data_IF_689336573747
#
_entry.id   IF_689336573747
#
_cell.length_a   1.000
_cell.length_b   1.000
_cell.length_c   1.000
_cell.angle_alpha   90.00
_cell.angle_beta   90.00
_cell.angle_gamma   90.00
#
_symmetry.space_group_name_H-M   'P 1'
#
loop_
_entity.id
_entity.type
_entity.pdbx_description
1 polymer ?
#
# COMPACT_ATOMS: atom_id res chain seq x y z
N UNK A 1 -24.83 11.79 7.36
CA UNK A 1 -23.87 10.99 6.33
C UNK A 1 -24.98 10.22 5.39
N UNK A 2 -24.37 10.30 4.06
CA UNK A 2 -25.45 9.56 2.78
C UNK A 2 -24.97 7.71 3.08
N UNK A 3 -26.32 7.27 4.02
CA UNK A 3 -26.01 5.85 4.31
C UNK A 3 -25.68 5.28 2.13
N UNK A 4 -24.62 4.79 2.15
CA UNK A 4 -25.19 3.98 0.91
C UNK A 4 -26.07 2.80 1.36
N UNK A 5 -26.95 3.18 0.44
CA UNK A 5 -28.09 1.60 0.35
C UNK A 5 -27.59 0.47 -0.29
N UNK A 6 -26.79 -0.81 0.66
CA UNK A 6 -26.43 -1.62 -0.05
C UNK A 6 -27.71 -2.47 -0.75
N UNK A 7 -27.98 -2.97 -1.89
CA UNK A 7 -28.93 -4.39 -1.96
C UNK A 7 -28.58 -5.43 -2.32
N UNK A 8 -28.60 -6.21 -1.11
CA UNK A 8 -28.11 -7.48 -1.18
C UNK A 8 -28.35 -8.50 -1.28
N UNK A 9 -30.43 -8.49 -1.94
CA UNK A 9 -30.97 -9.69 -2.34
C UNK A 9 -30.88 -10.75 -1.28
N UNK A 10 -31.21 -11.82 -2.39
CA UNK A 10 -31.18 -13.13 -1.14
C UNK A 10 -30.11 -13.11 -0.08
N UNK A 11 -28.93 -12.49 -0.26
CA UNK A 11 -27.94 -12.85 0.93
C UNK A 11 -28.03 -11.74 1.90
N UNK A 12 -29.06 -11.04 1.86
CA UNK A 12 -28.93 -10.01 2.83
C UNK A 12 -28.85 -10.57 4.45
N UNK A 13 -29.90 -11.62 4.22
CA UNK A 13 -29.85 -12.19 6.01
C UNK A 13 -28.62 -13.20 6.48
N UNK A 14 -27.68 -13.67 5.28
CA UNK A 14 -26.31 -14.13 5.81
C UNK A 14 -25.22 -13.34 6.35
N UNK A 15 -25.24 -12.24 5.41
CA UNK A 15 -24.24 -11.10 5.12
C UNK A 15 -24.81 -10.51 6.78
N UNK A 16 -25.57 -10.18 7.45
CA UNK A 16 -25.90 -9.73 8.52
C UNK A 16 -25.62 -10.20 10.15
N UNK A 17 -26.19 -11.88 9.58
CA UNK A 17 -25.54 -12.53 10.69
C UNK A 17 -23.77 -12.83 10.80
N UNK A 18 -23.66 -12.40 9.65
CA UNK A 18 -21.40 -12.67 9.58
C UNK A 18 -21.24 -11.80 10.11
N UNK A 19 -21.57 -10.41 9.97
CA UNK A 19 -21.13 -9.21 10.61
C UNK A 19 -21.56 -9.08 12.11
N UNK A 20 -22.90 -9.28 12.68
CA UNK A 20 -23.04 -9.53 14.01
C UNK A 20 -22.21 -10.19 14.72
N UNK A 21 -21.79 -11.43 13.85
CA UNK A 21 -20.80 -12.58 14.45
C UNK A 21 -19.55 -11.84 14.49
N UNK A 22 -18.66 -11.08 13.24
CA UNK A 22 -17.89 -10.53 13.55
C UNK A 22 -17.66 -9.34 14.85
N UNK A 23 -19.07 -8.83 14.85
CA UNK A 23 -18.69 -7.81 15.86
C UNK A 23 -18.59 -8.72 17.00
N UNK A 24 -19.35 -9.20 17.25
CA UNK A 24 -19.51 -9.82 18.95
C UNK A 24 -18.36 -10.42 18.96
N UNK A 25 -17.87 -11.29 18.21
CA UNK A 25 -16.33 -11.59 18.15
C UNK A 25 -14.88 -10.64 17.98
N UNK A 26 -15.17 -9.36 18.14
CA UNK A 26 -14.61 -8.40 17.83
C UNK A 26 -13.32 -8.59 16.42
N UNK A 27 -13.30 -8.82 15.64
CA UNK A 27 -12.72 -9.50 14.75
C UNK A 27 -11.72 -7.61 14.44
N UNK A 28 -13.01 -7.05 13.69
CA UNK A 28 -12.05 -5.95 13.47
C UNK A 28 -10.92 -5.42 14.27
N UNK A 29 -11.41 -4.81 15.67
CA UNK A 29 -10.15 -4.84 17.03
C UNK A 29 -9.11 -6.10 17.13
N UNK A 30 -9.46 -7.38 16.54
CA UNK A 30 -8.32 -8.19 16.91
C UNK A 30 -7.33 -8.16 15.56
N UNK A 31 -8.01 -8.00 14.71
CA UNK A 31 -6.64 -7.55 13.43
C UNK A 31 -5.87 -6.75 13.46
N UNK A 32 -6.40 -5.23 13.79
CA UNK A 32 -5.70 -4.01 14.58
C UNK A 32 -4.34 -4.95 15.59
N UNK A 33 -5.11 -5.76 16.55
CA UNK A 33 -3.99 -5.91 17.27
C UNK A 33 -3.02 -7.26 17.21
N UNK A 34 -3.01 -7.22 15.70
CA UNK A 34 -2.29 -8.45 15.10
C UNK A 34 -2.44 -9.95 15.18
N UNK A 35 -3.74 -9.74 16.30
CA UNK A 35 -4.34 -11.05 16.36
C UNK A 35 -4.24 -12.56 15.48
N UNK A 36 -3.30 -12.97 15.48
CA UNK A 36 -3.25 -14.34 14.04
C UNK A 36 -4.16 -15.35 14.14
N UNK A 37 -5.02 -15.38 15.27
CA UNK A 37 -5.79 -16.80 15.61
C UNK A 37 -7.54 -16.33 14.88
N UNK A 38 -7.65 -14.69 14.04
CA UNK A 38 -8.62 -14.39 13.10
C UNK A 38 -8.41 -15.17 12.51
N UNK A 39 -7.35 -15.83 11.72
CA UNK A 39 -7.15 -16.58 10.29
C UNK A 39 -6.78 -17.90 10.51
N UNK A 40 -5.35 -18.41 11.43
CA UNK A 40 -4.79 -19.36 11.83
C UNK A 40 -4.30 -19.82 13.22
N UNK A 41 -4.30 -20.89 13.45
CA UNK A 41 -3.60 -20.86 15.50
C UNK A 41 -1.85 -20.57 14.86
N UNK A 42 -1.46 -20.82 13.77
CA UNK A 42 0.32 -20.31 13.50
C UNK A 42 0.64 -18.71 13.64
N UNK A 43 1.20 -18.49 14.43
CA UNK A 43 1.74 -17.10 14.30
C UNK A 43 2.32 -16.66 13.17
N UNK A 44 3.49 -17.55 12.47
CA UNK A 44 4.19 -16.99 11.68
C UNK A 44 3.95 -16.09 11.10
N UNK A 45 3.02 -16.76 10.04
CA UNK A 45 2.64 -15.59 8.61
C UNK A 45 1.50 -14.78 8.79
N UNK A 46 0.63 -14.74 9.90
CA UNK A 46 -0.60 -13.76 9.66
C UNK A 46 0.60 -12.39 10.37
N UNK A 47 1.29 -12.15 11.94
CA UNK A 47 1.59 -10.79 12.36
C UNK A 47 2.45 -10.47 11.00
N UNK A 48 3.30 -11.09 11.17
CA UNK A 48 4.86 -10.92 10.05
C UNK A 48 3.66 -9.80 8.69
N UNK A 49 2.55 -10.21 8.53
CA UNK A 49 1.65 -9.60 7.19
C UNK A 49 0.85 -8.61 7.26
N UNK A 50 0.61 -8.15 8.92
CA UNK A 50 -0.23 -6.89 9.36
C UNK A 50 0.16 -5.78 9.38
N UNK A 51 1.81 -5.58 8.98
CA UNK A 51 2.53 -4.40 9.23
C UNK A 51 1.64 -3.29 8.35
N UNK A 52 1.26 -3.73 7.16
CA UNK A 52 0.60 -2.78 6.08
C UNK A 52 -0.50 -1.92 6.87
N UNK A 53 -1.10 -2.49 8.13
CA UNK A 53 -1.74 -1.79 8.82
C UNK A 53 -1.78 -0.28 9.41
N UNK A 54 -0.32 -0.16 9.51
CA UNK A 54 0.35 1.11 10.46
C UNK A 54 1.08 1.83 9.70
N UNK A 55 1.38 1.22 8.03
CA UNK A 55 2.50 1.90 6.93
C UNK A 55 2.21 3.33 6.96
N UNK A 56 0.47 3.56 6.74
CA UNK A 56 0.93 5.32 6.77
C UNK A 56 1.28 5.89 7.95
N UNK A 57 0.82 5.44 9.02
CA UNK A 57 1.57 6.61 10.17
C UNK A 57 3.31 6.00 10.45
N UNK A 58 3.75 5.03 10.11
CA UNK A 58 5.01 4.55 10.00
C UNK A 58 5.92 5.78 8.93
N UNK A 59 5.15 5.90 7.45
CA UNK A 59 5.40 6.37 6.58
C UNK A 59 5.56 7.93 6.45
N UNK A 60 4.30 8.90 7.73
CA UNK A 60 4.56 10.02 7.54
C UNK A 60 5.68 10.11 8.70
N UNK A 61 5.73 9.35 9.75
CA UNK A 61 6.91 9.68 10.72
C UNK A 61 8.29 9.83 10.44
N UNK A 62 8.68 9.48 9.27
CA UNK A 62 9.71 9.82 8.37
C UNK A 62 9.57 10.46 7.07
N UNK A 63 8.10 11.36 6.63
CA UNK A 63 8.02 11.90 5.75
C UNK A 63 8.89 13.14 5.83
N UNK A 64 9.74 13.88 6.75
CA UNK A 64 10.83 14.56 6.72
C UNK A 64 12.56 14.34 6.41
N UNK A 65 12.38 12.98 6.45
CA UNK A 65 13.97 12.22 5.92
C UNK A 65 13.70 12.44 4.22
N UNK A 66 12.30 11.93 4.22
CA UNK A 66 12.17 11.63 2.35
C UNK A 66 12.03 12.68 1.97
N UNK A 67 11.73 14.06 2.03
CA UNK A 67 11.88 14.98 1.70
C UNK A 67 13.38 15.78 1.80
N UNK A 68 13.89 15.57 2.94
CA UNK A 68 15.30 16.03 2.62
C UNK A 68 16.13 15.47 2.19
N UNK A 69 16.09 14.00 1.56
CA UNK A 69 16.93 13.37 0.88
C UNK A 69 16.60 13.98 -0.68
N UNK A 70 15.26 14.48 -1.27
CA UNK A 70 14.81 14.48 -2.21
C UNK A 70 15.24 15.74 -2.77
N UNK A 71 15.73 17.04 -1.73
CA UNK A 71 16.71 17.77 -2.11
C UNK A 71 17.54 17.87 -1.65
N UNK A 72 18.16 17.23 -1.40
CA UNK A 72 19.53 16.99 -1.38
C UNK A 72 20.47 15.96 -2.96
N UNK A 73 19.32 15.43 -3.75
CA UNK A 73 19.29 14.46 -4.54
C UNK A 73 18.81 15.76 -5.96
N UNK A 74 17.99 16.91 -5.56
CA UNK A 74 17.50 17.86 -6.22
C UNK A 74 18.89 19.05 -6.47
N UNK A 75 19.53 19.20 -5.67
CA UNK A 75 20.54 20.16 -5.68
C UNK A 75 21.96 19.70 -6.13
N UNK A 76 22.07 18.25 -6.07
CA UNK A 76 23.14 17.68 -6.63
C UNK A 76 22.74 17.75 -8.38
N UNK A 77 21.92 18.35 -8.89
CA UNK A 77 21.44 18.45 -9.84
C UNK A 77 20.78 17.32 -11.22
N UNK A 78 20.50 16.29 -9.99
CA UNK A 78 19.96 14.51 -10.49
C UNK A 78 18.27 15.27 -11.51
N UNK A 79 18.30 14.87 -12.37
CA UNK A 79 16.79 15.00 -13.35
C UNK A 79 16.11 14.31 -13.17
N UNK A 80 16.50 12.78 -13.30
CA UNK A 80 15.81 11.31 -13.72
C UNK A 80 16.07 10.48 -12.46
N UNK A 81 15.05 9.70 -11.82
CA UNK A 81 14.82 8.74 -11.04
C UNK A 81 15.23 6.84 -11.46
N UNK A 82 15.82 6.33 -11.65
CA UNK A 82 15.39 4.92 -12.21
C UNK A 82 15.13 3.77 -11.37
N UNK A 83 14.20 3.54 -11.62
CA UNK A 83 13.43 2.48 -10.70
C UNK A 83 13.61 0.74 -11.40
N UNK A 84 14.43 0.41 -10.47
CA UNK A 84 14.44 -1.16 -10.97
C UNK A 84 14.27 -1.59 -10.21
N UNK A 85 13.09 -3.30 -10.80
CA UNK A 85 12.29 -4.03 -9.92
C UNK A 85 11.24 -4.07 -10.56
N UNK A 86 10.66 -5.69 -9.64
CA UNK A 86 9.20 -6.02 -10.73
C UNK A 86 8.32 -6.56 -9.81
N UNK A 87 7.03 -6.26 -10.81
CA UNK A 87 5.63 -6.50 -9.87
C UNK A 87 5.35 -5.01 -8.98
N UNK A 88 4.58 -5.42 -8.10
CA UNK A 88 4.27 -4.32 -7.39
C UNK A 88 5.01 -3.47 -6.68
N UNK A 89 6.35 -3.27 -7.05
CA UNK A 89 7.32 -2.65 -6.39
C UNK A 89 7.42 -1.69 -7.26
N UNK A 90 7.61 -1.62 -8.58
CA UNK A 90 7.80 -0.64 -9.88
C UNK A 90 6.18 -0.32 -10.28
N UNK A 91 5.33 -1.31 -10.48
CA UNK A 91 3.82 -0.73 -10.78
C UNK A 91 3.21 0.10 -9.77
N UNK A 92 3.20 0.44 -8.67
CA UNK A 92 2.54 1.05 -7.87
C UNK A 92 3.13 2.72 -8.02
N UNK A 93 4.69 2.89 -7.95
CA UNK A 93 5.41 4.43 -8.57
C UNK A 93 5.28 4.41 -9.90
N UNK A 94 5.10 3.19 -11.09
CA UNK A 94 5.16 3.56 -12.29
C UNK A 94 3.25 4.50 -12.66
N UNK A 95 2.60 3.65 -11.74
CA UNK A 95 1.29 4.20 -11.83
C UNK A 95 0.68 5.51 -11.19
N UNK A 96 1.42 5.59 -10.29
CA UNK A 96 1.36 7.28 -9.51
C UNK A 96 2.43 8.21 -10.95
N UNK A 97 3.41 7.94 -11.41
CA UNK A 97 4.04 8.60 -12.43
C UNK A 97 3.11 8.84 -13.19
N UNK A 98 2.53 8.18 -13.97
CA UNK A 98 1.54 8.02 -14.76
C UNK A 98 0.45 8.87 -14.59
N UNK A 99 -0.21 8.57 -13.60
CA UNK A 99 -1.53 9.62 -12.87
C UNK A 99 -1.36 11.05 -12.24
N UNK A 100 -0.25 11.06 -11.55
CA UNK A 100 -0.09 12.64 -11.79
C UNK A 100 0.92 13.11 -12.51
N UNK A 101 2.09 12.70 -13.05
CA UNK A 101 3.31 13.23 -13.39
C UNK A 101 4.59 13.80 -12.93
N UNK A 102 4.60 14.41 -13.22
CA UNK A 102 6.48 15.10 -12.54
C UNK A 102 5.96 16.40 -12.21
N UNK A 103 6.05 16.86 -11.63
CA UNK A 103 5.93 18.36 -10.93
C UNK A 103 7.69 18.99 -11.18
N UNK A 104 6.73 20.31 -11.60
CA UNK A 104 8.29 20.97 -11.69
C UNK A 104 9.40 20.81 -11.04
N UNK A 105 10.55 21.01 -11.16
CA UNK A 105 11.89 20.74 -10.49
C UNK A 105 12.69 19.61 -9.77
N UNK A 106 11.29 18.70 -10.19
CA UNK A 106 11.54 17.35 -9.82
C UNK A 106 12.00 16.14 -10.68
N UNK A 107 12.07 15.01 -10.09
CA UNK A 107 13.15 13.90 -10.64
C UNK A 107 11.87 13.18 -12.04
N UNK A 108 12.56 13.02 -13.03
CA UNK A 108 11.38 12.69 -14.22
C UNK A 108 11.58 10.35 -13.58
N UNK A 109 10.50 9.67 -13.61
CA UNK A 109 10.84 8.67 -13.13
C UNK A 109 11.06 7.98 -14.49
N UNK A 110 11.62 7.15 -14.11
CA UNK A 110 11.57 5.73 -15.14
C UNK A 110 11.71 4.57 -14.56
N UNK A 111 11.14 3.37 -14.77
CA UNK A 111 10.86 2.01 -14.18
C UNK A 111 11.18 1.22 -15.57
N UNK A 112 12.18 0.26 -14.73
CA UNK A 112 12.88 -0.94 -15.68
C UNK A 112 12.37 -1.98 -14.48
N UNK A 113 11.01 -2.68 -15.22
CA UNK A 113 10.34 -3.97 -14.76
C UNK A 113 10.75 -5.25 -15.29
N UNK A 114 11.57 -5.48 -16.30
CA UNK A 114 12.27 -6.88 -17.54
C UNK A 114 13.36 -7.19 -16.52
N UNK A 115 13.78 -8.31 -17.33
CA UNK A 115 14.91 -9.04 -17.21
C UNK A 115 15.52 -9.47 -18.85
N UNK A 116 14.48 -9.10 -19.85
CA UNK A 116 15.62 -8.93 -20.71
C UNK A 116 16.32 -7.96 -20.90
N UNK A 117 17.41 -8.27 -21.50
CA UNK A 117 18.89 -7.33 -21.77
C UNK A 117 18.47 -5.90 -22.48
N UNK A 118 17.43 -6.60 -23.38
CA UNK A 118 17.00 -5.20 -24.35
C UNK A 118 16.12 -3.95 -23.67
N UNK A 119 15.39 -3.93 -22.62
CA UNK A 119 15.08 -2.98 -22.21
C UNK A 119 16.58 -2.13 -21.51
N UNK A 120 17.43 -2.75 -21.53
CA UNK A 120 18.32 -1.24 -21.11
C UNK A 120 19.14 -0.64 -21.90
N UNK A 121 19.15 -1.40 -23.59
CA UNK A 121 19.86 -1.23 -24.61
C UNK A 121 19.09 -0.50 -25.91
#
# INVERSE_FOLDING_TARGET
MNLIKMFLGKYENEVKSVLEKYENENVAKRIWEKDHTVWSDSPEEVTNRLDWLISPEETLSKIEEVNAFVEDIKSAGFTHALLLGMGGSSLAPEVFSFSFGTKEGFLNLQVLDSTDPGAVL
#
